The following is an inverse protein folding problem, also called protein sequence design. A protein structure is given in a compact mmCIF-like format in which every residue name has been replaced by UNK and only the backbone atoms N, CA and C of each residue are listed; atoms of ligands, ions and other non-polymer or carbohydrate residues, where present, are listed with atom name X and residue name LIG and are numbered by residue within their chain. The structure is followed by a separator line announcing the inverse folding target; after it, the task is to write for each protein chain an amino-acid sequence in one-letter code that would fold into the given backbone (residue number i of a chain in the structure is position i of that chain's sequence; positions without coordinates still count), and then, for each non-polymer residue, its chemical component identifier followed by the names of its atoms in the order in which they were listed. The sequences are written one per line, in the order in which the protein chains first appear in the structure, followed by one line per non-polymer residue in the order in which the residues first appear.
data_IF_418120204800
#
_entry.id   IF_418120204800
#
_cell.length_a   1.000
_cell.length_b   1.000
_cell.length_c   1.000
_cell.angle_alpha   90.00
_cell.angle_beta   90.00
_cell.angle_gamma   90.00
#
_symmetry.space_group_name_H-M   'P 1'
#
loop_
_entity.id
_entity.type
_entity.pdbx_description
1 polymer ?
#
# COMPACT_ATOMS: atom_id res chain seq x y z
N UNK A 1 11.09 -16.47 12.52
CA UNK A 1 10.63 -15.42 12.10
C UNK A 1 9.99 -14.50 11.41
N UNK A 2 9.09 -14.97 10.60
CA UNK A 2 8.03 -14.76 10.18
C UNK A 2 6.74 -14.88 11.02
N UNK A 3 6.54 -14.99 11.68
CA UNK A 3 5.37 -15.35 12.92
C UNK A 3 5.27 -13.64 13.29
N UNK A 4 6.57 -13.43 13.75
CA UNK A 4 7.30 -11.77 14.11
C UNK A 4 6.74 -10.61 13.61
N UNK A 5 7.04 -10.95 12.43
CA UNK A 5 6.95 -9.93 11.08
C UNK A 5 5.27 -9.78 10.82
N UNK A 6 4.85 -11.17 10.43
CA UNK A 6 3.25 -11.20 10.48
C UNK A 6 2.55 -9.99 11.63
N UNK A 7 2.88 -10.07 12.75
CA UNK A 7 2.15 -9.35 13.19
C UNK A 7 2.22 -7.69 13.15
N UNK A 8 3.30 -7.25 13.28
CA UNK A 8 3.15 -5.88 12.37
C UNK A 8 3.04 -5.21 11.38
N UNK A 9 2.95 -6.41 10.17
CA UNK A 9 2.29 -6.56 8.78
C UNK A 9 0.67 -6.56 8.87
N UNK A 10 0.22 -7.75 9.68
CA UNK A 10 -1.22 -7.67 9.73
C UNK A 10 -1.93 -6.68 10.20
N UNK A 11 -1.29 -6.38 11.47
CA UNK A 11 -2.32 -5.18 12.26
C UNK A 11 -1.47 -3.68 11.72
N UNK A 12 -0.85 -3.55 10.64
CA UNK A 12 -0.84 -2.31 9.82
C UNK A 12 -1.73 -2.47 8.78
N UNK A 13 -1.70 -3.73 8.27
CA UNK A 13 -2.91 -4.17 7.09
C UNK A 13 -4.09 -3.48 7.56
N UNK A 14 -4.43 -3.79 8.72
CA UNK A 14 -6.28 -3.90 9.48
C UNK A 14 -6.09 -1.92 9.71
N UNK A 15 -4.88 -1.56 10.16
CA UNK A 15 -5.38 -0.17 10.44
C UNK A 15 -5.26 0.98 8.63
N UNK A 16 -4.85 0.44 8.31
CA UNK A 16 -4.23 0.67 6.89
C UNK A 16 -5.86 0.64 5.92
N UNK A 17 -6.18 -0.24 6.07
CA UNK A 17 -7.73 -0.67 5.46
C UNK A 17 -8.89 -0.10 6.30
N UNK A 18 -8.66 0.14 7.61
CA UNK A 18 -9.75 1.01 7.82
C UNK A 18 -9.68 2.39 7.90
N UNK A 19 -8.38 3.14 7.81
CA UNK A 19 -7.92 4.44 7.33
C UNK A 19 -8.46 4.56 5.77
N UNK A 20 -8.59 3.42 4.96
CA UNK A 20 -8.54 3.86 3.61
C UNK A 20 -10.37 3.75 3.50
N UNK A 21 -11.07 2.89 4.43
CA UNK A 21 -12.67 3.28 5.03
C UNK A 21 -13.29 4.25 5.00
N UNK A 22 -11.94 4.98 5.69
CA UNK A 22 -13.13 6.39 6.34
C UNK A 22 -12.47 7.40 5.41
N UNK A 23 -11.23 7.49 4.62
CA UNK A 23 -11.04 8.37 3.34
C UNK A 23 -11.56 7.73 1.98
N UNK A 24 -12.49 6.73 1.86
CA UNK A 24 -12.93 6.07 0.63
C UNK A 24 -15.02 5.85 0.27
N UNK A 25 -15.29 5.40 1.69
CA UNK A 25 -16.49 5.27 2.17
C UNK A 25 -16.73 3.94 1.96
N UNK A 26 -17.88 3.36 2.10
CA UNK A 26 -17.92 2.24 2.10
C UNK A 26 -17.76 1.51 0.96
N UNK A 27 -16.71 0.58 0.35
CA UNK A 27 -16.62 0.44 -0.93
C UNK A 27 -17.52 -0.59 -1.77
N UNK A 28 -18.27 -0.40 -2.33
CA UNK A 28 -18.70 -1.26 -3.54
C UNK A 28 -17.41 -1.98 -3.48
N UNK A 29 -18.29 -3.48 -3.98
CA UNK A 29 -16.68 -4.15 -4.31
C UNK A 29 -15.97 -4.26 -5.10
N UNK A 30 -16.37 -3.26 -5.95
CA UNK A 30 -15.40 -3.16 -7.22
C UNK A 30 -14.37 -1.85 -6.54
N UNK A 31 -14.67 -1.02 -5.82
CA UNK A 31 -13.33 0.12 -5.40
C UNK A 31 -12.46 -0.80 -4.53
N UNK A 32 -11.89 -2.60 -4.68
CA UNK A 32 -11.46 -3.44 -3.04
C UNK A 32 -9.76 -2.67 -3.89
N UNK A 33 -9.14 -2.92 -4.97
CA UNK A 33 -8.33 -2.29 -5.37
C UNK A 33 -7.21 -1.36 -4.41
N UNK A 34 -7.89 0.21 -5.18
CA UNK A 34 -7.67 1.33 -4.27
C UNK A 34 -7.38 1.06 -2.78
N UNK A 35 -8.24 0.83 -2.08
CA UNK A 35 -8.40 0.57 -0.60
C UNK A 35 -7.89 -0.68 -0.45
N UNK A 36 -7.36 -1.51 -0.87
CA UNK A 36 -6.32 -2.46 -0.64
C UNK A 36 -5.02 -1.89 -0.56
N UNK A 37 -5.02 -1.69 -1.97
CA UNK A 37 -3.67 -0.95 -2.03
C UNK A 37 -3.32 0.38 -1.36
N UNK A 38 -4.18 1.10 -0.88
CA UNK A 38 -3.55 1.87 0.62
C UNK A 38 -2.97 1.33 1.53
N UNK A 39 -3.27 0.28 1.97
CA UNK A 39 -3.58 -1.00 3.24
C UNK A 39 -2.03 -1.31 3.05
N UNK A 40 -1.77 -1.92 1.66
CA UNK A 40 -0.49 -2.48 1.23
C UNK A 40 0.72 -2.04 1.59
N UNK A 41 0.36 -0.65 0.88
CA UNK A 41 1.72 0.40 1.28
C UNK A 41 2.09 0.98 2.77
N UNK A 42 0.69 0.93 3.42
CA UNK A 42 1.13 1.48 4.76
C UNK A 42 1.49 0.56 5.47
N UNK A 43 1.19 -1.12 5.14
CA UNK A 43 1.48 -2.05 5.98
C UNK A 43 3.19 -2.73 5.37
N UNK A 44 3.30 -2.29 4.04
CA UNK A 44 4.85 -2.17 3.88
C UNK A 44 5.79 -1.12 4.21
N UNK A 45 5.41 -0.02 4.19
CA UNK A 45 6.31 0.78 4.80
C UNK A 45 6.43 1.06 6.36
N UNK A 46 5.12 0.76 6.86
CA UNK A 46 5.16 1.02 8.38
C UNK A 46 5.59 -0.56 9.02
N UNK A 47 5.41 -1.48 8.43
CA UNK A 47 5.47 -2.88 8.99
C UNK A 47 6.53 -3.27 8.70
N UNK A 48 7.56 -2.87 7.67
CA UNK A 48 9.08 -2.72 7.53
C UNK A 48 9.60 -2.05 8.39
N UNK A 49 9.21 -0.98 8.85
CA UNK A 49 9.83 -0.28 9.71
C UNK A 49 9.98 -0.54 11.17
N UNK A 50 8.96 -0.55 11.32
CA UNK A 50 8.51 -1.21 12.82
C UNK A 50 9.61 -2.37 13.04
N UNK A 51 9.47 -3.25 12.38
CA UNK A 51 9.70 -4.02 12.42
C UNK A 51 11.10 -4.76 12.95
N UNK A 52 12.32 -3.34 12.28
CA UNK A 52 13.24 -3.28 11.62
C UNK A 52 14.02 -2.34 13.46
N UNK A 53 13.38 -1.63 13.94
CA UNK A 53 13.42 -0.46 14.45
C UNK A 53 13.55 -1.97 16.30
N UNK A 54 12.25 -2.59 16.39
CA UNK A 54 12.03 -3.23 17.40
C UNK A 54 12.50 -4.64 17.23
N UNK A 55 12.74 -5.06 16.68
CA UNK A 55 13.38 -6.70 16.32
C UNK A 55 14.45 -6.80 16.15
N UNK A 56 15.40 -6.01 15.28
CA UNK A 56 16.43 -6.25 14.63
C UNK A 56 17.14 -5.09 15.10
N UNK A 57 16.84 -3.89 15.57
CA UNK A 57 17.79 -2.87 16.94
C UNK A 57 18.16 -1.72 15.34
N UNK A 58 18.15 -1.97 13.87
CA UNK A 58 18.52 -1.63 13.33
C UNK A 58 18.47 -0.02 14.06
N UNK A 59 19.72 1.01 13.20
CA UNK A 59 19.74 2.65 13.46
C UNK A 59 18.32 3.26 12.93
N UNK A 60 18.06 3.91 13.40
CA UNK A 60 16.79 4.84 12.39
C UNK A 60 16.82 6.06 11.65
N UNK A 61 18.36 6.24 11.11
CA UNK A 61 19.08 6.42 9.81
C UNK A 61 18.86 5.39 8.97
N UNK A 62 19.37 4.30 9.17
CA UNK A 62 19.49 3.65 8.34
C UNK A 62 17.68 2.63 8.12
N UNK A 63 16.77 2.38 8.97
CA UNK A 63 15.39 2.42 8.92
C UNK A 63 14.70 3.36 7.68
N UNK A 64 15.28 4.53 8.36
CA UNK A 64 14.64 5.83 7.35
C UNK A 64 14.78 5.75 5.77
N UNK A 65 15.87 5.35 5.30
CA UNK A 65 16.52 4.96 4.34
C UNK A 65 15.69 4.26 3.37
N UNK A 66 16.04 3.29 4.12
CA UNK A 66 14.89 1.78 3.67
C UNK A 66 13.52 1.85 3.32
N UNK A 67 12.77 2.78 4.51
CA UNK A 67 11.37 2.62 4.57
C UNK A 67 11.24 4.07 3.23
N UNK A 68 12.45 4.92 2.96
CA UNK A 68 12.04 5.71 1.81
C UNK A 68 11.81 5.03 0.49
N UNK A 69 13.25 3.88 0.38
CA UNK A 69 13.13 3.36 -0.84
C UNK A 69 11.65 2.25 -1.32
N UNK A 70 11.13 1.65 0.02
CA UNK A 70 9.55 0.97 0.16
C UNK A 70 8.97 1.92 -0.38
N UNK A 71 8.29 3.02 0.16
CA UNK A 71 7.52 4.26 -0.47
C UNK A 71 8.02 4.48 -1.82
N UNK A 72 9.21 4.74 -2.35
CA UNK A 72 10.01 5.24 -3.80
C UNK A 72 9.13 4.03 -4.89
N UNK A 73 9.29 3.19 -4.24
CA UNK A 73 9.26 1.76 -4.93
C UNK A 73 7.45 1.53 -5.01
N UNK A 74 6.99 1.59 -3.99
CA UNK A 74 5.14 2.18 -4.02
C UNK A 74 4.61 2.79 -4.74
N UNK A 75 5.08 4.15 -5.25
CA UNK A 75 4.89 5.32 -5.98
C UNK A 75 5.02 4.69 -7.49
N UNK A 76 6.45 3.91 -7.29
CA UNK A 76 6.89 3.66 -8.84
C UNK A 76 5.41 2.83 -9.45
N UNK A 77 5.28 1.41 -8.56
CA UNK A 77 4.40 0.85 -9.06
C UNK A 77 2.61 1.59 -9.06
N UNK A 78 2.31 2.43 -8.29
CA UNK A 78 1.24 3.35 -8.71
C UNK A 78 1.45 3.89 -10.02
N UNK A 79 2.31 4.33 -10.55
CA UNK A 79 2.53 4.77 -11.84
C UNK A 79 2.47 4.08 -12.99
N UNK A 80 3.04 3.05 -12.76
CA UNK A 80 3.03 1.94 -13.83
C UNK A 80 1.47 1.62 -14.23
N UNK A 81 0.59 1.07 -12.89
CA UNK A 81 -0.96 1.10 -12.44
C UNK A 81 -1.66 2.26 -13.56
N UNK A 82 -1.61 3.22 -12.98
CA UNK A 82 -1.65 4.51 -13.73
C UNK A 82 -1.57 4.56 -15.53
N UNK A 83 -0.06 4.26 -15.60
CA UNK A 83 0.08 4.20 -16.96
C UNK A 83 -0.99 3.12 -18.38
N UNK A 84 -0.88 1.75 -17.38
CA UNK A 84 -1.98 0.90 -17.83
C UNK A 84 -3.76 1.39 -18.19
N UNK A 85 -3.54 1.57 -16.83
CA UNK A 85 -4.87 2.41 -17.01
C UNK A 85 -5.32 3.45 -18.21
N UNK A 86 -4.24 4.77 -18.29
CA UNK A 86 -4.29 5.20 -19.54
C UNK A 86 -4.25 4.45 -20.98
N UNK A 87 -3.68 3.45 -20.83
CA UNK A 87 -3.68 2.56 -22.08
C UNK A 87 -5.07 1.73 -22.64
N UNK A 88 -5.33 1.48 -21.11
CA UNK A 88 -6.41 0.53 -21.50
C UNK A 88 -7.74 1.04 -22.29
N UNK A 89 -7.98 2.45 -21.22
CA UNK A 89 -8.74 3.39 -21.66
C UNK A 89 -8.99 3.89 -23.42
N UNK A 90 -8.05 3.70 -24.06
CA UNK A 90 -7.76 3.96 -25.39
C UNK A 90 -8.46 2.94 -26.10
N UNK A 91 -8.25 1.49 -25.32
CA UNK A 91 -9.12 0.32 -26.14
C UNK A 91 -10.38 0.24 -25.76
N UNK A 92 -10.76 1.36 -24.97
CA UNK A 92 -12.26 1.57 -24.89
C UNK A 92 -12.74 0.33 -23.56
N UNK A 93 -11.39 0.17 -22.87
CA UNK A 93 -11.82 -0.93 -21.67
C UNK A 93 -11.71 0.06 -20.56
N UNK A 94 -12.88 0.35 -20.08
CA UNK A 94 -12.80 0.90 -18.34
C UNK A 94 -12.86 0.41 -17.68
N UNK A 95 -11.70 0.54 -16.75
CA UNK A 95 -11.55 -0.12 -15.44
C UNK A 95 -11.55 1.33 -14.51
N UNK A 96 -12.03 2.10 -14.31
CA UNK A 96 -12.15 3.30 -13.91
C UNK A 96 -12.60 2.76 -12.44
N UNK A 97 -13.93 1.72 -12.24
CA UNK A 97 -14.60 1.05 -10.69
C UNK A 97 -13.66 0.68 -10.07
N UNK A 98 -12.56 -0.26 -11.03
CA UNK A 98 -11.47 -0.65 -10.46
C UNK A 98 -10.36 -0.47 -9.69
N UNK A 99 -9.78 0.95 -10.67
CA UNK A 99 -8.98 1.61 -9.55
C UNK A 99 -9.37 2.89 -9.13
N UNK A 100 -10.67 3.16 -8.94
CA UNK A 100 -11.32 4.53 -7.82
C UNK A 100 -10.28 5.66 -8.20
N UNK A 101 -10.56 5.66 -9.58
CA UNK A 101 -10.09 7.47 -9.74
C UNK A 101 -11.59 7.42 -10.38
N UNK A 102 -12.11 8.96 -10.32
CA UNK A 102 -12.95 9.35 -11.15
C UNK A 102 -13.19 9.67 -11.94
#
# INVERSE_FOLDING_TARGET
MWKKKAKYYITLYIMGYVFSLFATGVPSLIYLVPVKGIAVIIMVASGSALYRVIEEKENYLLVCLKSLKNILFSLLILLILFFMYSVLLKFGIDITPFIGIP
#
